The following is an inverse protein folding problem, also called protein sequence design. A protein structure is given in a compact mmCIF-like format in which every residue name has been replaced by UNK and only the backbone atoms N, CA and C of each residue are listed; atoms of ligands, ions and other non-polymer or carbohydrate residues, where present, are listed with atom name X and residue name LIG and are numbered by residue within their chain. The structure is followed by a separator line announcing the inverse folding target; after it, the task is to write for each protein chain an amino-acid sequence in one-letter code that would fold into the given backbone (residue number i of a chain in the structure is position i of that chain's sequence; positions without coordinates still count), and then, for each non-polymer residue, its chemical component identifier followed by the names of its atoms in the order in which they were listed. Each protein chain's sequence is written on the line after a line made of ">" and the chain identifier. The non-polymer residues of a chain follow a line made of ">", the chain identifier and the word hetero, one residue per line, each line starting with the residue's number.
data_IF_937879109788
#
_entry.id   IF_937879109788
#
_cell.length_a   1.000
_cell.length_b   1.000
_cell.length_c   1.000
_cell.angle_alpha   90.00
_cell.angle_beta   90.00
_cell.angle_gamma   90.00
#
_symmetry.space_group_name_H-M   'P 1'
#
loop_
_entity.id
_entity.type
_entity.pdbx_description
1 polymer ?
#
# COMPACT_ATOMS: atom_id res chain seq x y z
N UNK A 1 -31.73 7.99 7.57
CA UNK A 1 -30.71 7.30 6.83
C UNK A 1 -29.63 7.69 7.89
N UNK A 2 -29.02 6.41 8.93
CA UNK A 2 -28.00 7.16 9.75
C UNK A 2 -26.55 6.91 9.71
N UNK A 3 -25.94 8.15 9.96
CA UNK A 3 -25.06 8.48 9.85
C UNK A 3 -23.63 7.64 9.37
N UNK A 4 -22.64 7.42 8.57
CA UNK A 4 -20.92 7.09 8.98
C UNK A 4 -20.62 6.73 10.20
N UNK A 5 -20.11 5.45 10.73
CA UNK A 5 -19.75 5.32 12.16
C UNK A 5 -18.08 6.23 11.87
N UNK A 6 -18.08 6.65 13.11
CA UNK A 6 -17.28 7.75 13.40
C UNK A 6 -15.38 7.40 13.25
N UNK A 7 -14.86 6.38 12.70
CA UNK A 7 -13.75 5.54 12.70
C UNK A 7 -13.20 4.66 11.31
N UNK A 8 -12.95 5.46 10.54
CA UNK A 8 -12.32 4.96 9.69
C UNK A 8 -11.01 5.13 8.76
N UNK A 9 -9.53 4.53 8.33
CA UNK A 9 -10.02 3.03 8.11
C UNK A 9 -9.17 2.32 8.43
N UNK A 10 -9.22 0.97 8.83
CA UNK A 10 -8.63 -0.37 8.85
C UNK A 10 -9.00 -0.07 6.77
N UNK A 11 -7.62 -0.59 6.47
CA UNK A 11 -7.25 -0.49 4.94
C UNK A 11 -8.20 -1.41 4.60
N UNK A 12 -9.37 -1.56 3.89
CA UNK A 12 -9.95 -2.20 3.26
C UNK A 12 -9.93 -2.57 1.52
N UNK A 13 -10.33 -3.58 1.65
CA UNK A 13 -10.33 -3.92 -0.26
C UNK A 13 -11.28 -2.99 -0.63
N UNK A 14 -11.54 -2.61 -1.82
CA UNK A 14 -11.95 -1.57 -2.66
C UNK A 14 -11.47 0.08 -2.43
N UNK A 15 -10.69 0.03 -1.18
CA UNK A 15 -10.34 1.46 -0.77
C UNK A 15 -9.40 1.72 -1.64
N UNK A 16 -9.04 3.20 -1.92
CA UNK A 16 -7.61 3.72 -2.83
C UNK A 16 -6.38 4.03 -1.94
N UNK A 17 -5.40 3.14 -2.07
CA UNK A 17 -4.34 3.50 -1.56
C UNK A 17 -3.24 4.19 -1.94
N UNK A 18 -2.70 5.40 -0.84
CA UNK A 18 -2.38 6.68 -1.68
C UNK A 18 -0.50 6.06 -1.38
N UNK A 19 0.02 6.14 -1.63
CA UNK A 19 1.97 5.46 -1.26
C UNK A 19 2.37 6.57 -1.94
N UNK A 20 3.42 7.36 -0.82
CA UNK A 20 3.78 8.68 -0.35
C UNK A 20 5.75 8.07 -0.66
N UNK A 21 6.28 8.07 -1.49
CA UNK A 21 8.11 8.02 -1.09
C UNK A 21 8.08 9.73 -0.94
N UNK A 22 8.31 9.96 0.94
CA UNK A 22 9.40 11.17 1.30
C UNK A 22 10.60 10.98 1.09
N UNK A 23 11.50 10.20 0.56
CA UNK A 23 12.49 9.79 0.77
C UNK A 23 13.27 10.22 -0.19
N UNK A 24 14.45 10.59 -0.61
CA UNK A 24 15.61 11.29 -1.70
C UNK A 24 15.69 9.60 -2.76
N UNK A 25 15.47 8.77 -2.29
CA UNK A 25 15.89 7.38 -3.63
C UNK A 25 14.68 7.39 -3.70
N UNK A 26 14.38 6.57 -5.57
CA UNK A 26 13.50 5.72 -5.96
C UNK A 26 12.91 4.40 -5.26
N UNK A 27 11.91 4.51 -4.81
CA UNK A 27 11.14 3.04 -4.18
C UNK A 27 10.26 2.21 -5.01
N UNK A 28 10.28 0.85 -4.70
CA UNK A 28 8.73 0.64 -5.40
C UNK A 28 8.12 -0.27 -3.85
N UNK A 29 6.93 -0.32 -3.97
CA UNK A 29 6.43 -0.82 -2.99
C UNK A 29 5.85 -2.37 -3.96
N UNK A 30 6.43 -3.80 -4.00
CA UNK A 30 6.10 -4.92 -4.74
C UNK A 30 5.49 -5.70 -3.54
N UNK A 31 4.29 -6.03 -3.94
CA UNK A 31 4.03 -7.35 -3.08
C UNK A 31 4.02 -8.25 -3.51
N UNK A 32 4.01 -9.53 -2.97
CA UNK A 32 4.64 -10.98 -3.00
C UNK A 32 3.96 -11.92 -3.76
N UNK A 33 2.73 -11.63 -3.18
CA UNK A 33 1.50 -12.14 -4.04
C UNK A 33 0.34 -11.64 -5.37
N UNK A 34 1.45 -10.61 -5.82
CA UNK A 34 1.53 -9.74 -7.37
C UNK A 34 0.13 -8.81 -6.45
N UNK A 35 -0.48 -9.02 -5.45
CA UNK A 35 -1.46 -7.73 -5.64
C UNK A 35 -1.17 -6.25 -5.80
N UNK A 36 -0.29 -5.69 -5.88
CA UNK A 36 0.13 -4.40 -6.30
C UNK A 36 1.75 -4.53 -6.68
N UNK A 37 2.42 -3.71 -7.62
CA UNK A 37 3.76 -3.12 -7.99
C UNK A 37 3.58 -1.70 -8.16
N UNK A 38 3.99 -1.29 -7.36
CA UNK A 38 3.67 0.52 -7.28
C UNK A 38 5.44 0.97 -7.42
N UNK A 39 5.85 2.09 -8.55
CA UNK A 39 7.68 2.57 -8.56
C UNK A 39 7.23 4.10 -8.37
N UNK A 40 7.97 4.69 -7.68
CA UNK A 40 7.68 5.81 -7.11
C UNK A 40 9.28 6.53 -6.99
N UNK A 41 9.37 7.65 -7.93
CA UNK A 41 10.84 8.61 -7.63
C UNK A 41 10.51 9.60 -6.43
N UNK A 42 11.74 9.80 -6.44
CA UNK A 42 11.51 10.78 -5.35
C UNK A 42 10.63 11.59 -4.90
N UNK A 43 10.04 11.92 -3.76
CA UNK A 43 8.99 12.85 -3.65
C UNK A 43 7.51 12.62 -4.07
N UNK A 44 7.42 11.53 -5.18
CA UNK A 44 6.01 11.25 -5.96
C UNK A 44 5.55 10.26 -4.66
N UNK A 45 3.99 10.36 -5.70
CA UNK A 45 2.76 9.84 -4.53
C UNK A 45 2.28 8.63 -6.07
N UNK A 46 1.84 7.53 -5.38
CA UNK A 46 0.78 7.05 -6.52
C UNK A 46 -0.38 6.21 -5.98
N UNK A 47 -1.44 5.43 -6.49
CA UNK A 47 -2.36 5.07 -6.06
C UNK A 47 -2.46 3.55 -6.50
N UNK A 48 -3.03 2.33 -5.64
CA UNK A 48 -3.66 1.13 -6.08
C UNK A 48 -4.88 1.04 -4.87
N UNK A 49 -5.35 0.23 -6.05
CA UNK A 49 -6.76 -0.47 -5.32
C UNK A 49 -6.44 -2.27 -4.58
N UNK A 50 -6.67 -2.25 -3.61
CA UNK A 50 -6.28 -3.97 -3.07
C UNK A 50 -7.67 -4.50 -2.62
N UNK A 51 -7.78 -5.99 -3.82
CA UNK A 51 -8.93 -6.53 -3.98
C UNK A 51 -9.12 -7.88 -3.32
N UNK A 52 -7.99 -7.55 -2.34
CA UNK A 52 -7.64 -8.80 -1.13
C UNK A 52 -7.11 -8.67 0.40
N UNK A 53 -8.11 -9.15 1.05
CA UNK A 53 -7.98 -8.92 2.54
C UNK A 53 -7.28 -9.97 2.87
N UNK A 54 -5.91 -9.69 3.80
CA UNK A 54 -5.61 -10.03 4.33
C UNK A 54 -4.21 -9.62 4.99
N UNK A 55 -3.10 -10.48 4.95
CA UNK A 55 -1.58 -9.88 5.52
C UNK A 55 -0.82 -9.83 4.08
N UNK A 56 -0.17 -9.06 3.45
CA UNK A 56 0.60 -8.96 2.22
C UNK A 56 1.59 -8.38 2.24
N UNK A 57 2.74 -9.42 2.37
CA UNK A 57 3.80 -9.26 2.42
C UNK A 57 4.66 -8.68 1.03
N UNK A 58 5.31 -7.29 0.67
CA UNK A 58 5.87 -6.63 0.07
C UNK A 58 7.20 -6.16 0.14
N UNK A 59 8.20 -5.58 -0.55
CA UNK A 59 9.81 -5.37 -1.00
C UNK A 59 9.49 -4.09 -1.64
N UNK A 60 10.79 -3.61 -1.41
CA UNK A 60 10.95 -2.23 -2.17
C UNK A 60 12.31 -3.18 -3.06
N UNK A 61 12.40 -3.23 -4.59
CA UNK A 61 13.15 -3.88 -5.43
C UNK A 61 14.56 -3.43 -5.51
N UNK A 62 14.85 -2.30 -5.49
CA UNK A 62 15.77 -1.29 -5.25
C UNK A 62 16.68 -1.64 -3.91
N UNK A 63 15.86 -2.20 -3.16
CA UNK A 63 16.98 -2.16 -1.85
C UNK A 63 17.05 -3.16 -0.62
N UNK A 64 18.10 -3.98 -0.60
CA UNK A 64 17.96 -5.36 -0.16
C UNK A 64 17.36 -4.79 1.55
N UNK A 65 16.54 -5.68 2.29
CA UNK A 65 16.31 -5.13 3.43
C UNK A 65 15.02 -4.50 3.60
N UNK A 66 14.50 -3.41 2.74
CA UNK A 66 13.12 -3.02 2.62
C UNK A 66 12.28 -4.10 2.68
N UNK A 67 11.53 -4.48 3.81
CA UNK A 67 10.48 -5.36 3.41
C UNK A 67 9.56 -5.02 4.44
N UNK A 68 8.21 -5.40 4.25
CA UNK A 68 6.98 -4.63 5.15
C UNK A 68 5.68 -5.61 4.28
N UNK A 69 4.88 -5.92 5.66
CA UNK A 69 3.90 -6.43 5.62
C UNK A 69 2.34 -5.65 5.60
N UNK A 70 1.55 -5.66 4.88
CA UNK A 70 0.59 -4.56 4.69
C UNK A 70 -0.96 -5.25 5.58
N UNK A 71 -1.76 -4.97 6.11
CA UNK A 71 -2.72 -5.58 6.70
C UNK A 71 -3.68 -4.78 6.15
N UNK A 72 -4.43 -5.68 5.35
CA UNK A 72 -6.11 -5.39 4.59
C UNK A 72 -7.06 -6.20 4.86
N UNK A 73 -7.98 -5.26 5.66
CA UNK A 73 -9.89 -5.58 5.92
C UNK A 73 -10.62 -5.67 4.92
N UNK A 74 -11.66 -6.80 4.58
CA UNK A 74 -12.54 -7.03 4.18
C UNK A 74 -13.10 -5.38 3.84
#
# INVERSE_FOLDING_TARGET
>A
MPKPPENRPACRTGDPFVWVNRDLFRHTATARNRAFNIDLAPGASGRTVLRTAGRIPYVCRFHPGMAAVLTVAA
#
